data_IF_099036768301
#
_entry.id   IF_099036768301
#
_cell.length_a   1.000
_cell.length_b   1.000
_cell.length_c   1.000
_cell.angle_alpha   90.00
_cell.angle_beta   90.00
_cell.angle_gamma   90.00
#
_symmetry.space_group_name_H-M   'P 1'
#
loop_
_entity.id
_entity.type
_entity.pdbx_description
1 polymer ?
#
# COMPACT_ATOMS: atom_id res chain seq x y z
N UNK A 1 -7.98 23.13 48.06
CA UNK A 1 -9.32 23.14 47.23
C UNK A 1 -8.99 21.87 46.25
N UNK A 2 -9.01 20.58 46.14
CA UNK A 2 -8.88 19.38 45.70
C UNK A 2 -9.24 19.04 44.54
N UNK A 3 -8.52 18.66 43.67
CA UNK A 3 -9.71 18.39 42.09
C UNK A 3 -9.36 17.06 41.84
N UNK A 4 -10.35 16.19 42.68
CA UNK A 4 -10.72 14.71 42.62
C UNK A 4 -10.87 14.23 41.28
N UNK A 5 -10.02 13.72 40.20
CA UNK A 5 -10.02 13.16 39.28
C UNK A 5 -11.07 12.11 39.18
N UNK A 6 -12.20 12.09 38.35
CA UNK A 6 -12.99 11.04 38.21
C UNK A 6 -12.90 9.69 37.43
N UNK A 7 -12.69 8.93 38.08
CA UNK A 7 -12.36 7.21 37.35
C UNK A 7 -12.69 7.18 35.94
N UNK A 8 -12.44 6.81 35.08
CA UNK A 8 -13.25 6.72 33.86
C UNK A 8 -13.53 5.12 33.98
N UNK A 9 -15.02 5.01 33.62
CA UNK A 9 -15.73 4.12 33.82
C UNK A 9 -15.54 3.23 32.39
N UNK A 10 -14.16 1.89 32.02
CA UNK A 10 -14.44 1.01 31.71
C UNK A 10 -15.57 0.55 31.25
N UNK A 11 -15.98 0.93 29.93
CA UNK A 11 -17.40 0.52 29.54
C UNK A 11 -17.26 -1.47 29.71
N UNK A 12 -17.72 -1.95 30.12
CA UNK A 12 -17.76 -3.56 30.47
C UNK A 12 -18.49 -3.47 29.00
N UNK A 13 -17.98 -4.37 27.82
CA UNK A 13 -18.29 -5.25 26.56
C UNK A 13 -19.57 -5.86 27.33
N UNK A 14 -20.69 -5.42 26.52
CA UNK A 14 -21.85 -6.28 26.23
C UNK A 14 -21.58 -6.87 25.29
N UNK A 15 -22.13 -8.22 24.94
CA UNK A 15 -22.07 -9.07 24.66
C UNK A 15 -23.34 -8.91 24.02
N UNK A 16 -23.59 -7.93 23.14
CA UNK A 16 -24.56 -6.99 21.79
C UNK A 16 -24.52 -8.08 20.94
N UNK A 17 -25.89 -8.58 19.92
CA UNK A 17 -25.65 -9.36 18.67
C UNK A 17 -25.36 -8.81 17.83
N UNK A 18 -24.78 -7.60 17.29
CA UNK A 18 -23.37 -6.70 16.82
C UNK A 18 -21.80 -8.00 17.01
N UNK A 19 -21.84 -8.58 18.44
CA UNK A 19 -20.67 -9.45 18.80
C UNK A 19 -20.95 -10.67 17.35
N UNK A 20 -21.89 -11.05 18.13
CA UNK A 20 -22.13 -12.49 17.61
C UNK A 20 -22.21 -12.41 15.89
N UNK A 21 -22.82 -11.62 15.23
CA UNK A 21 -22.91 -10.93 13.78
C UNK A 21 -21.41 -11.38 13.59
N UNK A 22 -20.77 -9.96 13.70
CA UNK A 22 -19.29 -10.16 13.48
C UNK A 22 -18.21 -11.30 13.64
N UNK A 23 -18.39 -11.78 15.01
CA UNK A 23 -17.98 -13.55 15.06
C UNK A 23 -18.31 -14.55 14.29
N UNK A 24 -19.53 -14.62 13.48
CA UNK A 24 -19.96 -15.50 12.55
C UNK A 24 -19.54 -15.08 11.00
N UNK A 25 -19.32 -13.75 10.73
CA UNK A 25 -18.58 -13.10 9.48
C UNK A 25 -17.13 -13.54 9.88
N UNK A 26 -16.56 -13.69 10.82
CA UNK A 26 -15.09 -13.23 11.03
C UNK A 26 -14.59 -15.22 10.30
N UNK A 27 -15.87 -16.19 11.63
CA UNK A 27 -15.57 -17.28 10.89
C UNK A 27 -15.83 -17.85 10.06
N UNK A 28 -16.79 -17.24 8.77
CA UNK A 28 -16.55 -17.34 7.22
C UNK A 28 -15.70 -17.35 6.90
N UNK A 29 -15.19 -16.05 7.13
CA UNK A 29 -14.06 -15.53 6.43
C UNK A 29 -12.97 -16.25 6.41
N UNK A 30 -12.57 -16.77 7.84
CA UNK A 30 -11.40 -17.19 8.06
C UNK A 30 -11.31 -18.81 7.56
N UNK A 31 -12.57 -19.64 6.98
CA UNK A 31 -13.17 -20.94 7.08
C UNK A 31 -12.36 -21.58 5.79
N UNK A 32 -11.96 -20.87 4.53
CA UNK A 32 -11.20 -21.56 4.27
C UNK A 32 -9.93 -21.75 4.30
N UNK A 33 -9.53 -20.06 4.64
CA UNK A 33 -8.00 -20.34 5.01
C UNK A 33 -7.93 -21.56 6.15
N UNK A 34 -8.82 -21.91 7.30
CA UNK A 34 -8.50 -22.90 8.22
C UNK A 34 -8.73 -24.29 7.33
N UNK A 35 -9.35 -24.50 6.80
CA UNK A 35 -9.53 -25.62 5.88
C UNK A 35 -8.97 -25.75 5.35
N UNK A 36 -7.85 -25.05 4.50
CA UNK A 36 -6.47 -25.47 3.90
C UNK A 36 -5.11 -26.14 4.65
N UNK A 37 -5.59 -24.78 5.87
CA UNK A 37 -4.17 -25.63 6.93
C UNK A 37 -4.76 -26.87 7.56
N UNK A 38 -5.91 -27.09 7.70
CA UNK A 38 -6.00 -27.85 8.40
C UNK A 38 -5.82 -29.27 7.22
N UNK A 39 -6.15 -29.62 6.09
CA UNK A 39 -5.67 -30.21 4.90
C UNK A 39 -4.08 -30.35 4.64
N UNK A 40 -3.63 -29.22 5.20
CA UNK A 40 -2.43 -29.34 4.52
C UNK A 40 -1.69 -30.27 5.77
N UNK A 41 -1.98 -30.22 7.22
CA UNK A 41 -1.82 -30.61 8.49
C UNK A 41 -2.23 -32.18 8.93
N UNK A 42 -3.15 -32.78 7.80
CA UNK A 42 -3.29 -33.95 7.78
C UNK A 42 -3.38 -35.00 6.84
N UNK A 43 -3.50 -34.36 5.88
CA UNK A 43 -3.44 -35.04 4.74
C UNK A 43 -1.68 -35.84 4.42
N UNK A 44 -1.08 -36.34 4.53
CA UNK A 44 0.30 -36.78 4.53
C UNK A 44 0.86 -36.28 2.95
N UNK A 45 1.97 -36.13 3.00
CA UNK A 45 2.79 -35.53 1.83
C UNK A 45 3.25 -36.04 0.29
N UNK A 46 1.42 -36.13 0.25
CA UNK A 46 2.00 -37.22 -1.39
C UNK A 46 2.00 -36.25 -2.88
N UNK A 47 1.63 -34.62 -2.26
CA UNK A 47 1.49 -33.73 -3.03
C UNK A 47 3.38 -33.17 -3.26
N UNK A 48 3.76 -33.31 -4.45
CA UNK A 48 5.10 -33.19 -5.19
C UNK A 48 5.25 -32.42 -5.88
N UNK A 49 5.07 -30.77 -5.49
CA UNK A 49 5.37 -29.90 -5.79
C UNK A 49 6.10 -29.19 -6.83
N UNK A 50 7.36 -29.94 -6.52
CA UNK A 50 9.00 -29.23 -7.47
C UNK A 50 9.33 -28.63 -6.06
N UNK A 51 10.47 -28.88 -5.67
CA UNK A 51 10.92 -28.34 -5.07
C UNK A 51 11.47 -27.36 -5.67
N UNK A 52 11.84 -27.15 -6.72
CA UNK A 52 12.64 -26.04 -8.00
C UNK A 52 11.06 -25.10 -8.13
N UNK A 53 9.98 -25.57 -8.26
CA UNK A 53 9.47 -24.67 -8.45
C UNK A 53 8.61 -23.65 -7.56
N UNK A 54 8.85 -24.80 -6.26
CA UNK A 54 8.57 -23.98 -4.74
C UNK A 54 9.62 -22.70 -4.63
N UNK A 55 11.09 -22.90 -5.10
CA UNK A 55 12.12 -21.87 -4.75
C UNK A 55 11.91 -20.73 -5.67
N UNK A 56 11.64 -21.37 -7.04
CA UNK A 56 11.37 -20.38 -8.35
C UNK A 56 10.24 -19.41 -8.22
N UNK A 57 9.28 -19.85 -7.69
CA UNK A 57 8.25 -18.94 -7.06
C UNK A 57 8.53 -17.89 -5.90
N UNK A 58 9.00 -18.22 -4.80
CA UNK A 58 9.78 -17.76 -3.65
C UNK A 58 10.50 -16.82 -4.26
N UNK A 59 11.78 -17.15 -4.51
CA UNK A 59 12.74 -16.16 -5.32
C UNK A 59 11.48 -14.87 -6.31
N UNK A 60 10.71 -15.63 -7.24
CA UNK A 60 10.59 -14.36 -7.84
C UNK A 60 8.91 -13.81 -7.35
N UNK A 61 8.58 -14.12 -6.60
CA UNK A 61 7.52 -13.28 -5.93
C UNK A 61 8.24 -12.49 -4.51
N UNK A 62 9.17 -13.19 -3.99
CA UNK A 62 10.50 -11.92 -3.12
C UNK A 62 10.84 -10.59 -3.91
N UNK A 63 11.27 -11.00 -5.31
CA UNK A 63 11.75 -10.01 -5.86
C UNK A 63 11.08 -8.91 -6.66
N UNK A 64 9.98 -9.41 -7.02
CA UNK A 64 8.71 -8.32 -7.54
C UNK A 64 8.28 -7.68 -6.16
N UNK A 65 7.73 -8.18 -5.17
CA UNK A 65 7.62 -7.37 -3.80
C UNK A 65 8.74 -6.41 -3.22
N UNK A 66 9.56 -6.59 -3.65
CA UNK A 66 10.98 -5.60 -3.65
C UNK A 66 11.17 -5.05 -4.53
N UNK A 67 10.83 -5.49 -5.55
CA UNK A 67 11.56 -4.67 -6.83
C UNK A 67 10.37 -3.45 -7.19
N UNK A 68 8.92 -4.36 -7.38
CA UNK A 68 7.38 -3.27 -7.95
C UNK A 68 7.35 -2.90 -6.27
N UNK A 69 7.46 -3.28 -5.19
CA UNK A 69 7.05 -2.35 -3.93
C UNK A 69 7.94 -0.97 -3.82
N UNK A 70 9.11 -1.23 -4.23
CA UNK A 70 9.83 -0.28 -4.13
C UNK A 70 9.64 1.48 -5.29
N UNK A 71 9.39 0.53 -6.57
CA UNK A 71 8.93 1.45 -7.45
C UNK A 71 7.40 2.16 -7.20
N UNK A 72 6.35 1.20 -6.19
CA UNK A 72 5.14 1.95 -5.86
C UNK A 72 5.45 2.98 -5.26
N UNK A 73 6.30 2.57 -3.97
CA UNK A 73 6.51 3.55 -2.79
C UNK A 73 6.72 4.93 -3.95
N UNK A 74 7.89 4.76 -4.67
CA UNK A 74 8.95 6.10 -4.77
C UNK A 74 7.51 6.86 -5.72
N UNK A 75 7.25 5.84 -6.88
CA UNK A 75 5.80 6.52 -7.51
C UNK A 75 4.47 7.05 -6.50
N UNK A 76 4.40 6.21 -5.90
CA UNK A 76 3.38 7.42 -4.78
C UNK A 76 3.61 8.11 -3.96
N UNK A 77 4.68 8.40 -3.18
CA UNK A 77 5.26 9.54 -2.44
C UNK A 77 5.63 10.39 -3.16
N UNK A 78 6.23 10.09 -4.48
CA UNK A 78 6.21 11.67 -5.49
C UNK A 78 5.47 12.28 -5.38
N UNK A 79 4.11 11.39 -6.37
CA UNK A 79 2.69 11.93 -6.82
C UNK A 79 2.12 12.30 -5.70
N UNK A 80 2.15 12.09 -4.40
CA UNK A 80 1.21 12.46 -3.39
C UNK A 80 2.06 13.43 -2.45
N UNK A 81 3.73 13.70 -3.16
CA UNK A 81 4.04 15.06 -2.18
C UNK A 81 3.48 16.12 -3.56
N UNK A 82 4.06 15.53 -4.31
CA UNK A 82 3.39 16.80 -5.45
C UNK A 82 2.06 17.22 -5.52
N UNK A 83 1.21 16.64 -5.56
CA UNK A 83 -0.21 16.86 -5.18
C UNK A 83 -0.69 17.42 -3.92
N UNK A 84 0.16 17.22 -3.01
CA UNK A 84 -0.65 17.65 -1.33
C UNK A 84 0.83 19.55 -0.94
N UNK A 85 1.88 19.19 -1.31
CA UNK A 85 2.80 20.24 -1.41
C UNK A 85 3.05 21.40 -2.64
N UNK A 86 3.37 20.66 -3.55
CA UNK A 86 3.18 21.74 -4.56
C UNK A 86 2.00 22.44 -5.09
N UNK A 87 2.22 23.34 -5.76
CA UNK A 87 1.35 24.16 -6.39
C UNK A 87 1.10 24.64 -7.72
N UNK A 88 0.32 23.85 -8.78
CA UNK A 88 0.51 23.80 -10.02
C UNK A 88 -0.61 23.75 -10.82
N UNK A 89 -0.76 24.37 -11.81
CA UNK A 89 -2.33 24.46 -12.52
C UNK A 89 -3.03 22.74 -13.03
N UNK A 90 -3.93 22.66 -12.70
CA UNK A 90 -4.54 21.27 -12.94
C UNK A 90 -4.22 20.52 -11.87
N UNK A 91 -3.65 20.69 -10.81
CA UNK A 91 -3.69 19.86 -9.56
C UNK A 91 -4.84 19.13 -9.17
N UNK A 92 -6.06 19.68 -8.88
CA UNK A 92 -7.37 19.21 -8.84
C UNK A 92 -7.40 18.03 -10.01
N UNK A 93 -7.12 17.74 -10.85
CA UNK A 93 -7.15 16.93 -11.93
C UNK A 93 -6.28 15.39 -11.88
N UNK A 94 -5.37 16.15 -11.71
CA UNK A 94 -4.10 14.78 -10.72
C UNK A 94 -4.84 14.25 -9.57
N UNK A 95 -4.91 15.11 -8.71
CA UNK A 95 -5.47 14.65 -7.23
C UNK A 95 -6.80 13.24 -7.67
N UNK A 96 -7.37 13.41 -8.56
CA UNK A 96 -8.02 12.07 -8.66
C UNK A 96 -7.82 11.00 -9.69
N UNK A 97 -6.90 11.98 -10.78
CA UNK A 97 -6.68 11.11 -12.35
C UNK A 97 -5.26 10.02 -11.50
N UNK A 98 -4.87 10.57 -10.92
CA UNK A 98 -3.52 9.56 -9.96
C UNK A 98 -4.26 7.96 -9.58
N UNK A 99 -5.42 8.45 -8.82
CA UNK A 99 -5.92 7.02 -7.92
C UNK A 99 -6.52 6.34 -9.36
N UNK A 100 -7.20 6.51 -10.38
CA UNK A 100 -7.30 5.81 -11.99
C UNK A 100 -7.08 4.56 -12.04
N UNK A 101 -5.34 4.34 -11.73
CA UNK A 101 -4.99 2.70 -12.22
C UNK A 101 -5.73 1.86 -11.43
N UNK A 102 -5.90 2.01 -10.05
CA UNK A 102 -6.58 1.58 -9.16
C UNK A 102 -7.46 0.81 -9.96
N UNK A 103 -8.71 1.04 -10.50
CA UNK A 103 -9.65 1.17 -10.60
C UNK A 103 -9.35 -0.51 -12.00
N UNK A 104 -8.41 -1.05 -12.65
CA UNK A 104 -8.08 -1.53 -13.65
C UNK A 104 -7.13 -2.72 -13.12
N UNK A 105 -7.45 -4.13 -12.92
CA UNK A 105 -6.61 -5.02 -12.64
C UNK A 105 -5.22 -4.91 -12.74
N UNK A 106 -4.33 -5.66 -11.95
CA UNK A 106 -3.00 -5.67 -12.67
C UNK A 106 -2.62 -6.71 -13.30
N UNK A 107 -3.95 -7.83 -14.04
CA UNK A 107 -3.56 -8.26 -15.36
C UNK A 107 -3.73 -7.51 -16.51
N UNK A 108 -4.96 -6.75 -16.48
CA UNK A 108 -5.62 -5.92 -17.43
C UNK A 108 -4.05 -4.57 -17.89
N UNK A 109 -3.90 -4.27 -17.40
CA UNK A 109 -2.72 -3.17 -17.24
C UNK A 109 -1.62 -4.23 -17.68
N UNK A 110 -1.29 -4.86 -17.37
CA UNK A 110 -0.05 -6.53 -17.95
C UNK A 110 -0.15 -6.18 -19.30
N UNK A 111 -1.73 -6.96 -19.74
CA UNK A 111 -2.23 -7.04 -21.28
C UNK A 111 -1.95 -5.55 -21.87
N UNK A 112 -2.12 -4.93 -21.32
CA UNK A 112 -2.75 -3.43 -22.00
C UNK A 112 -1.09 -3.06 -22.68
N UNK A 113 0.00 -3.14 -21.63
CA UNK A 113 1.17 -2.73 -21.95
C UNK A 113 1.70 -3.92 -23.07
N UNK A 114 2.14 -4.99 -22.64
CA UNK A 114 2.46 -6.23 -23.30
C UNK A 114 2.20 -5.80 -24.95
N UNK A 115 0.72 -5.79 -25.58
CA UNK A 115 0.49 -5.04 -26.67
C UNK A 115 1.07 -3.66 -26.90
N UNK A 116 1.89 -3.27 -26.06
CA UNK A 116 2.67 -2.22 -26.61
C UNK A 116 3.66 -1.94 -26.99
N UNK A 117 4.67 -3.71 -26.12
CA UNK A 117 5.75 -4.15 -26.33
C UNK A 117 5.77 -4.76 -27.49
N UNK A 118 4.99 -5.57 -27.73
CA UNK A 118 5.01 -6.19 -28.98
C UNK A 118 4.71 -5.66 -30.40
N UNK A 119 3.79 -4.37 -29.82
CA UNK A 119 4.19 -3.27 -31.26
C UNK A 119 5.33 -2.38 -31.37
N UNK A 120 6.62 -3.11 -30.45
CA UNK A 120 7.74 -2.23 -30.63
C UNK A 120 8.21 -0.73 -30.46
N UNK A 121 6.48 -0.41 -29.07
CA UNK A 121 5.97 1.15 -28.62
C UNK A 121 6.52 0.97 -27.32
N UNK A 122 7.02 0.47 -26.31
CA UNK A 122 7.58 0.33 -24.87
C UNK A 122 9.13 0.45 -24.69
N UNK A 123 9.46 0.98 -23.70
CA UNK A 123 10.76 1.43 -23.67
C UNK A 123 11.08 0.08 -22.59
N UNK A 124 10.47 -0.22 -22.18
CA UNK A 124 10.51 -1.68 -21.12
C UNK A 124 9.68 -3.14 -22.22
N UNK A 125 10.65 -4.01 -21.81
CA UNK A 125 9.82 -5.25 -22.52
C UNK A 125 8.89 -5.82 -21.01
N UNK A 126 7.72 -6.31 -21.22
CA UNK A 126 6.84 -7.16 -20.28
C UNK A 126 7.42 -8.25 -19.97
N UNK A 127 8.13 -9.23 -21.03
CA UNK A 127 8.62 -10.66 -20.85
C UNK A 127 9.34 -11.01 -19.85
N UNK A 128 10.30 -9.94 -19.17
CA UNK A 128 11.26 -10.50 -17.98
C UNK A 128 10.46 -9.21 -16.65
N UNK A 129 11.12 -9.96 -15.86
CA UNK A 129 11.37 -9.99 -14.48
C UNK A 129 10.61 -8.07 -13.68
N UNK A 130 12.02 -7.69 -14.92
CA UNK A 130 11.47 -6.23 -14.39
C UNK A 130 10.16 -4.80 -15.24
N UNK A 131 10.18 -5.85 -16.15
CA UNK A 131 9.03 -5.50 -16.88
C UNK A 131 7.47 -5.94 -15.84
N UNK A 132 7.82 -6.82 -15.44
CA UNK A 132 6.60 -7.31 -14.24
C UNK A 132 6.65 -6.34 -13.14
N UNK A 133 7.70 -6.17 -12.75
CA UNK A 133 7.73 -5.16 -11.47
C UNK A 133 7.82 -3.62 -11.75
N UNK A 134 7.98 -3.31 -12.99
CA UNK A 134 7.11 -2.08 -13.34
C UNK A 134 5.50 -2.35 -13.27
N UNK A 135 5.28 -3.07 -14.23
CA UNK A 135 3.29 -2.91 -14.30
C UNK A 135 3.13 -3.22 -12.52
N UNK A 136 3.14 -3.81 -11.96
CA UNK A 136 3.23 -3.60 -10.58
C UNK A 136 3.69 -2.23 -9.86
N UNK A 137 4.51 -1.51 -10.12
CA UNK A 137 5.12 -0.18 -9.82
C UNK A 137 3.95 0.57 -10.63
N UNK A 138 3.44 0.56 -11.57
CA UNK A 138 2.79 1.58 -11.59
C UNK A 138 1.32 1.97 -11.66
N UNK A 139 1.12 0.45 -11.55
CA UNK A 139 -0.21 -0.34 -10.76
C UNK A 139 -0.99 -0.36 -9.38
N UNK A 140 -0.14 -0.11 -8.96
CA UNK A 140 -0.36 -0.18 -7.44
C UNK A 140 0.57 0.62 -6.67
N UNK A 141 1.11 2.10 -7.03
CA UNK A 141 1.49 3.15 -6.62
C UNK A 141 0.33 3.92 -6.52
N UNK A 142 -1.01 3.86 -6.61
CA UNK A 142 -2.37 4.32 -6.00
C UNK A 142 -2.28 4.13 -4.20
N UNK A 143 -1.94 2.77 -4.14
CA UNK A 143 -2.04 2.49 -2.54
C UNK A 143 -1.14 3.51 -1.66
N UNK A 144 -0.33 3.29 -2.00
CA UNK A 144 1.03 4.28 -1.38
C UNK A 144 0.34 5.53 -1.23
N UNK A 145 0.12 6.42 -2.78
CA UNK A 145 -0.23 7.87 -2.89
C UNK A 145 -1.17 7.93 -2.18
N UNK A 146 -2.40 7.37 -1.75
CA UNK A 146 -4.08 7.76 -1.56
C UNK A 146 -3.33 7.90 0.08
N UNK A 147 -2.88 6.67 0.83
CA UNK A 147 -2.23 6.99 2.34
C UNK A 147 -1.13 7.84 2.70
N UNK A 148 0.09 8.37 1.67
CA UNK A 148 0.97 8.96 1.46
C UNK A 148 0.42 10.14 1.39
N UNK A 149 -0.89 10.55 0.95
CA UNK A 149 -1.52 12.19 0.58
C UNK A 149 -2.65 12.39 1.99
N UNK A 150 -3.12 11.41 2.23
CA UNK A 150 -4.14 11.74 3.86
C UNK A 150 -2.73 11.64 5.01
N UNK A 151 -1.84 10.58 5.16
CA UNK A 151 -0.60 11.43 5.60
C UNK A 151 -0.25 13.08 5.53
N UNK A 152 0.15 13.38 4.47
CA UNK A 152 0.45 15.46 4.59
C UNK A 152 -0.29 15.46 4.71
N UNK A 153 -1.59 15.43 4.42
CA UNK A 153 -2.91 16.34 5.00
C UNK A 153 -3.03 16.72 6.06
N UNK A 154 -3.24 15.41 6.95
CA UNK A 154 -3.70 15.25 8.56
C UNK A 154 -2.50 16.31 8.90
N UNK A 155 -1.41 16.59 8.32
CA UNK A 155 0.08 17.21 9.43
C UNK A 155 -0.45 18.65 9.91
N UNK A 156 -0.56 18.73 10.76
CA UNK A 156 -0.91 19.78 11.41
C UNK A 156 0.01 21.15 11.00
N UNK A 157 -0.54 22.35 10.36
CA UNK A 157 -0.39 23.47 10.01
C UNK A 157 0.72 24.43 10.93
N UNK A 158 0.43 23.95 12.32
CA UNK A 158 1.21 24.75 13.28
C UNK A 158 3.02 24.19 13.35
N UNK A 159 2.73 22.91 12.72
CA UNK A 159 4.27 22.25 12.89
C UNK A 159 5.11 23.10 11.90
N UNK A 160 4.54 23.01 10.46
CA UNK A 160 4.84 23.04 9.37
C UNK A 160 5.01 24.84 9.30
N UNK A 161 4.45 25.74 9.86
CA UNK A 161 5.01 26.89 10.45
C UNK A 161 5.92 27.43 11.23
N UNK A 162 5.78 26.65 12.18
CA UNK A 162 6.33 27.15 13.32
C UNK A 162 8.01 26.48 12.90
N UNK A 163 8.18 26.09 12.17
CA UNK A 163 9.59 25.43 11.23
C UNK A 163 10.06 26.59 10.61
N UNK A 164 8.95 27.42 9.56
CA UNK A 164 9.22 28.36 9.61
C UNK A 164 9.53 29.68 9.71
N UNK A 165 9.24 29.90 10.75
CA UNK A 165 9.30 30.92 11.82
C UNK A 165 10.85 30.60 12.19
N UNK A 166 10.87 29.66 12.63
CA UNK A 166 12.26 29.44 12.92
C UNK A 166 13.61 29.45 11.73
N UNK A 167 13.08 30.13 10.50
CA UNK A 167 13.82 30.35 9.49
C UNK A 167 14.42 29.18 8.77
N UNK A 168 13.77 27.81 9.26
CA UNK A 168 13.58 26.80 8.04
C UNK A 168 13.30 26.99 6.25
N UNK A 169 13.97 26.59 4.88
CA UNK A 169 13.67 27.21 3.72
C UNK A 169 12.79 25.72 3.62
N UNK A 170 11.53 26.01 2.82
CA UNK A 170 10.56 25.17 2.83
C UNK A 170 11.22 23.45 2.08
N UNK A 171 12.28 23.66 1.59
CA UNK A 171 12.98 22.04 1.53
C UNK A 171 13.37 21.49 2.55
N UNK A 172 13.70 22.45 3.47
CA UNK A 172 14.11 22.07 4.82
C UNK A 172 13.21 21.60 5.66
N UNK A 173 12.04 22.46 5.93
CA UNK A 173 10.79 21.91 6.02
C UNK A 173 10.47 20.33 5.90
N UNK A 174 10.31 20.39 4.31
CA UNK A 174 9.85 19.39 3.73
C UNK A 174 10.74 18.08 4.46
N UNK A 175 11.68 17.98 4.33
CA UNK A 175 13.07 17.05 4.73
C UNK A 175 13.14 16.52 6.06
N UNK A 176 12.55 17.58 6.81
CA UNK A 176 12.81 17.90 8.58
C UNK A 176 11.86 17.22 9.33
N UNK A 177 10.73 17.28 8.63
CA UNK A 177 9.26 17.94 9.68
C UNK A 177 8.24 17.09 8.59
N UNK A 178 7.89 17.25 7.45
CA UNK A 178 6.65 16.69 6.78
C UNK A 178 7.16 15.33 6.41
N UNK A 179 8.05 15.18 5.65
CA UNK A 179 8.43 13.84 5.56
C UNK A 179 8.44 12.87 6.68
N UNK A 180 9.64 12.71 7.76
CA UNK A 180 9.43 11.93 8.74
C UNK A 180 7.80 11.68 8.99
N UNK A 181 6.84 12.91 9.32
CA UNK A 181 5.67 12.96 10.22
C UNK A 181 4.55 12.00 9.07
N UNK A 182 4.64 12.07 7.81
CA UNK A 182 4.19 11.04 6.30
C UNK A 182 4.98 9.58 6.30
N UNK A 183 6.12 9.01 6.82
CA UNK A 183 6.90 7.91 7.13
C UNK A 183 5.65 7.09 7.37
N UNK A 184 4.89 6.91 8.62
CA UNK A 184 3.99 5.68 9.05
C UNK A 184 2.83 5.62 8.35
N UNK A 185 2.48 6.49 6.99
CA UNK A 185 1.20 6.56 6.45
C UNK A 185 1.66 5.95 4.97
N UNK A 186 3.32 6.52 4.56
CA UNK A 186 3.78 5.86 3.07
C UNK A 186 4.15 4.48 3.61
N UNK A 187 4.58 3.93 4.77
CA UNK A 187 4.89 2.84 5.19
C UNK A 187 3.75 1.96 5.10
N UNK A 188 2.43 2.03 5.68
CA UNK A 188 1.24 1.51 5.86
C UNK A 188 1.14 1.55 3.63
N UNK A 189 0.36 2.38 2.87
CA UNK A 189 0.65 2.45 1.55
C UNK A 189 1.66 1.34 0.96
N UNK A 190 2.58 1.35 0.97
CA UNK A 190 3.89 0.59 0.86
C UNK A 190 3.49 -0.99 1.24
N UNK A 191 3.42 -1.02 2.50
CA UNK A 191 2.90 -2.38 2.69
C UNK A 191 1.63 -3.00 2.42
N UNK A 192 0.69 -2.07 1.55
CA UNK A 192 -0.56 -3.09 1.34
C UNK A 192 0.10 -3.09 0.09
N UNK A 193 0.67 -2.35 -0.56
CA UNK A 193 1.27 -2.56 -2.35
C UNK A 193 1.84 -3.93 -2.19
N UNK A 194 2.97 -3.93 -1.40
CA UNK A 194 3.40 -5.05 -1.23
C UNK A 194 3.33 -6.55 -0.90
N UNK A 195 1.96 -6.01 -0.19
CA UNK A 195 0.74 -7.88 0.05
C UNK A 195 0.08 -7.89 -1.43
N UNK A 196 -0.45 -6.74 -1.98
CA UNK A 196 -0.82 -7.06 -2.72
C UNK A 196 0.03 -7.88 -4.41
N UNK A 197 1.10 -7.41 -4.43
CA UNK A 197 1.89 -8.34 -4.89
C UNK A 197 2.37 -9.42 -4.73
N UNK A 198 2.25 -9.75 -3.49
CA UNK A 198 2.87 -11.59 -3.03
C UNK A 198 1.66 -11.96 -3.06
N UNK A 199 0.39 -11.16 -3.48
CA UNK A 199 -1.11 -11.92 -3.19
C UNK A 199 -1.35 -12.79 -4.85
N UNK A 200 -1.18 -11.78 -5.70
CA UNK A 200 -1.26 -11.57 -7.25
C UNK A 200 -0.41 -12.51 -7.83
#
# INVERSE_FOLDING_TARGET
MSLAASPSRLRATRFDGVAIVAAIETLVCAAPAVAVLALALTQGGDADFGAALIAEGAVGTTTLVLAGGAGALVFGAAAAWLVTLCNFPGRRVFEWALAIPLAAPSYILAYAYASMTWAGRSFIPVEGMWGVAFIYAVGLYPYVYLAARAAFASQSACALEAARMLGASPMRVFWRVALPLARPGIAAGAALACMEIAAD
#
